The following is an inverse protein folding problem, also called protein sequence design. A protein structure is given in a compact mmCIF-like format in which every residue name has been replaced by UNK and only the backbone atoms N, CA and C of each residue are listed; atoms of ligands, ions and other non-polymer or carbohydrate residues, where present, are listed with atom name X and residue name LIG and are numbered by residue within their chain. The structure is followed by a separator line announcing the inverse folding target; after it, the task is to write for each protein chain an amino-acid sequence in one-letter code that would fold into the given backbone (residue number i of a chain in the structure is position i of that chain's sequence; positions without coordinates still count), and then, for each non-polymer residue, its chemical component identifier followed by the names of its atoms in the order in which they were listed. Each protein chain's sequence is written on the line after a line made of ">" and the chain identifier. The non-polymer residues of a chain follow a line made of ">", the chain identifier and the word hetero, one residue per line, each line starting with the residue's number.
data_IF_055569549359
#
_entry.id   IF_055569549359
#
_cell.length_a   1.000
_cell.length_b   1.000
_cell.length_c   1.000
_cell.angle_alpha   90.00
_cell.angle_beta   90.00
_cell.angle_gamma   90.00
#
_symmetry.space_group_name_H-M   'P 1'
#
loop_
_entity.id
_entity.type
_entity.pdbx_description
1 polymer ?
#
# COMPACT_ATOMS: atom_id res chain seq x y z
N UNK A 1 15.80 48.19 5.49
CA UNK A 1 14.69 46.78 5.18
C UNK A 1 14.88 46.28 4.17
N UNK A 2 15.41 45.02 3.98
CA UNK A 2 15.74 43.49 3.13
C UNK A 2 14.21 43.09 2.89
N UNK A 3 13.61 43.86 1.88
CA UNK A 3 12.65 43.17 1.05
C UNK A 3 12.95 42.04 0.58
N UNK A 4 13.13 40.71 1.09
CA UNK A 4 13.69 39.48 0.40
C UNK A 4 12.20 39.15 -0.17
N UNK A 5 12.22 39.18 -1.83
CA UNK A 5 11.66 39.10 -2.78
C UNK A 5 11.14 37.23 -2.82
N UNK A 6 10.31 37.34 -2.26
CA UNK A 6 9.50 36.02 -2.06
C UNK A 6 8.98 35.41 -3.55
N UNK A 7 9.96 34.64 -3.61
CA UNK A 7 9.88 34.21 -5.12
C UNK A 7 8.20 33.46 -5.31
N UNK A 8 7.62 33.34 -6.33
CA UNK A 8 6.19 32.35 -6.46
C UNK A 8 5.97 31.18 -6.58
N UNK A 9 5.26 30.44 -5.93
CA UNK A 9 5.64 28.80 -5.97
C UNK A 9 5.62 28.35 -7.43
N UNK A 10 5.31 29.12 -8.59
CA UNK A 10 5.19 27.90 -9.46
C UNK A 10 6.68 28.25 -10.29
N UNK A 11 7.33 29.40 -9.80
CA UNK A 11 8.92 29.65 -10.28
C UNK A 11 9.52 28.34 -9.34
N UNK A 12 9.21 28.57 -7.79
CA UNK A 12 9.90 27.44 -6.75
C UNK A 12 9.89 26.09 -7.63
N UNK A 13 8.49 26.01 -7.62
CA UNK A 13 8.27 24.49 -7.86
C UNK A 13 7.25 24.25 -9.51
N UNK A 14 8.05 24.48 -10.46
CA UNK A 14 7.47 24.55 -11.81
C UNK A 14 7.04 22.86 -12.06
N UNK A 15 7.11 22.01 -12.01
CA UNK A 15 7.08 20.69 -11.99
C UNK A 15 5.72 20.43 -11.08
N UNK A 16 5.34 20.66 -9.98
CA UNK A 16 4.74 20.46 -8.91
C UNK A 16 3.17 21.86 -9.68
N UNK A 17 3.62 22.84 -9.81
CA UNK A 17 2.17 23.60 -10.60
C UNK A 17 1.76 23.47 -12.20
N UNK A 18 2.90 22.57 -12.43
CA UNK A 18 2.39 21.88 -14.05
C UNK A 18 1.70 20.75 -13.63
N UNK A 19 1.01 20.40 -12.53
CA UNK A 19 0.10 19.22 -12.23
C UNK A 19 -1.08 19.44 -11.45
N UNK A 20 -1.25 21.07 -11.74
CA UNK A 20 -2.55 21.63 -10.99
C UNK A 20 -2.19 21.27 -9.17
N UNK A 21 -1.28 21.06 -8.79
CA UNK A 21 -0.79 21.44 -7.33
C UNK A 21 -0.70 22.54 -6.96
N UNK A 22 -1.70 23.13 -5.82
CA UNK A 22 -1.45 24.57 -5.47
C UNK A 22 0.32 24.24 -4.15
N UNK A 23 0.63 25.74 -3.69
CA UNK A 23 1.33 25.67 -2.47
C UNK A 23 1.03 24.84 -1.26
N UNK A 24 -0.37 25.20 -1.17
CA UNK A 24 -0.98 24.14 0.23
C UNK A 24 -1.08 22.86 0.26
N UNK A 25 -1.62 22.68 -1.17
CA UNK A 25 -1.44 20.56 -1.37
C UNK A 25 0.00 20.37 -1.49
N UNK A 26 1.02 20.85 -1.95
CA UNK A 26 2.57 20.52 -2.05
C UNK A 26 2.66 20.43 -0.48
N UNK A 27 2.51 21.38 0.18
CA UNK A 27 2.93 21.43 1.71
C UNK A 27 2.53 20.47 2.50
N UNK A 28 0.80 20.17 2.49
CA UNK A 28 -0.12 18.85 2.96
C UNK A 28 0.68 17.42 2.59
N UNK A 29 1.75 17.47 0.95
CA UNK A 29 1.84 16.17 0.61
C UNK A 29 3.72 15.87 1.04
N UNK A 30 3.92 16.84 1.53
CA UNK A 30 5.13 16.88 2.15
C UNK A 30 5.35 16.60 3.46
N UNK A 31 3.97 17.14 4.19
CA UNK A 31 4.54 17.06 5.72
C UNK A 31 3.80 16.30 6.12
N UNK A 32 2.62 15.77 5.49
CA UNK A 32 1.56 14.70 6.67
C UNK A 32 1.45 13.73 5.53
N UNK A 33 1.66 13.52 4.41
CA UNK A 33 1.14 12.40 3.51
C UNK A 33 2.43 11.85 3.38
N UNK A 34 3.28 11.78 2.61
CA UNK A 34 5.21 11.41 2.52
C UNK A 34 5.88 12.23 3.55
N UNK A 35 5.53 12.35 4.47
CA UNK A 35 6.63 12.53 5.54
C UNK A 35 8.33 12.37 5.16
N UNK A 36 9.43 13.20 5.01
CA UNK A 36 10.56 12.87 4.72
C UNK A 36 10.66 12.35 3.11
N UNK A 37 9.79 12.28 2.21
CA UNK A 37 10.23 11.42 1.07
C UNK A 37 10.66 12.84 0.30
N UNK A 38 11.58 12.49 -0.77
CA UNK A 38 11.80 13.57 -1.86
C UNK A 38 11.23 13.86 -2.53
N UNK A 39 11.22 14.85 -3.34
CA UNK A 39 10.07 16.07 -4.03
C UNK A 39 9.51 14.88 -5.42
N UNK A 40 11.57 15.07 -5.87
CA UNK A 40 10.45 13.88 -7.12
C UNK A 40 9.78 12.43 -6.72
N UNK A 41 10.10 11.70 -5.87
CA UNK A 41 9.26 10.80 -5.17
C UNK A 41 7.72 11.15 -4.64
N UNK A 42 7.73 12.18 -4.67
CA UNK A 42 6.64 13.06 -4.31
C UNK A 42 5.66 13.01 -5.74
N UNK A 43 6.16 13.51 -6.48
CA UNK A 43 5.62 14.21 -7.79
C UNK A 43 5.22 12.19 -8.62
N UNK A 44 6.44 11.44 -8.42
CA UNK A 44 6.09 9.79 -9.14
C UNK A 44 4.74 9.65 -8.65
N UNK A 45 4.59 9.81 -6.91
CA UNK A 45 3.13 9.54 -6.82
C UNK A 45 2.10 10.16 -7.38
N UNK A 46 1.55 11.79 -7.22
CA UNK A 46 1.01 12.72 -7.76
C UNK A 46 0.72 11.75 -9.37
N UNK A 47 1.99 11.60 -10.20
CA UNK A 47 1.70 11.25 -11.57
C UNK A 47 1.24 9.72 -11.99
N UNK A 48 1.25 9.00 -10.90
CA UNK A 48 0.49 7.44 -10.56
C UNK A 48 -0.85 8.08 -10.76
N UNK A 49 -1.21 8.57 -9.37
CA UNK A 49 -2.97 9.07 -9.08
C UNK A 49 -3.41 9.42 -10.10
N UNK A 50 -2.94 10.93 -10.70
CA UNK A 50 -3.08 11.64 -11.68
C UNK A 50 -3.87 10.71 -13.13
N UNK A 51 -2.82 9.90 -13.48
CA UNK A 51 -3.19 8.88 -14.33
C UNK A 51 -4.01 8.05 -14.36
N UNK A 52 -4.83 7.98 -12.84
CA UNK A 52 -6.02 6.54 -12.46
C UNK A 52 -6.97 7.68 -12.18
N UNK A 53 -7.23 8.68 -12.20
CA UNK A 53 -8.30 10.10 -11.56
C UNK A 53 -8.36 9.61 -9.95
N UNK A 54 -7.22 9.62 -9.05
CA UNK A 54 -7.32 9.23 -7.91
C UNK A 54 -6.81 10.46 -6.88
N UNK A 55 -7.63 10.95 -5.77
CA UNK A 55 -7.26 11.98 -4.70
C UNK A 55 -6.12 10.98 -4.24
N UNK A 56 -4.69 11.89 -4.49
CA UNK A 56 -2.89 11.48 -3.65
C UNK A 56 -3.46 12.23 -2.56
N UNK A 57 -4.40 12.70 -1.83
CA UNK A 57 -4.55 13.27 -0.57
C UNK A 57 -5.15 12.13 0.50
N UNK A 58 -6.06 11.55 -0.21
CA UNK A 58 -6.18 9.99 0.10
C UNK A 58 -5.21 8.64 0.53
N UNK A 59 -3.96 8.96 0.18
CA UNK A 59 -3.09 8.36 0.09
C UNK A 59 -3.29 6.90 -0.32
N UNK A 60 -4.01 6.55 -1.53
CA UNK A 60 -4.02 5.34 -2.08
C UNK A 60 -2.79 4.43 -2.42
N UNK A 61 -1.57 5.23 -2.75
CA UNK A 61 -0.59 4.74 -2.90
C UNK A 61 0.69 5.13 -1.80
N UNK A 62 1.76 4.06 -1.82
CA UNK A 62 2.95 4.34 -0.84
C UNK A 62 3.99 4.08 -1.50
N UNK A 63 5.18 5.29 -0.77
CA UNK A 63 6.63 5.02 -1.54
C UNK A 63 7.41 4.35 -0.51
N UNK A 64 8.01 3.58 -1.25
CA UNK A 64 8.44 2.07 -0.66
C UNK A 64 9.98 1.94 -1.37
N UNK A 65 11.13 2.42 -0.33
CA UNK A 65 12.34 2.25 -0.44
C UNK A 65 12.90 0.76 -0.97
N UNK A 66 13.06 0.26 -2.30
CA UNK A 66 13.75 -0.84 -2.71
C UNK A 66 15.09 -0.99 -3.50
N UNK A 67 15.91 -2.10 -2.75
CA UNK A 67 17.17 -1.98 -3.49
C UNK A 67 16.56 -2.53 -4.79
N UNK A 68 17.07 -1.63 -5.73
CA UNK A 68 17.06 -2.01 -7.30
C UNK A 68 17.93 -2.06 -7.31
N UNK A 69 18.21 -3.60 -7.97
CA UNK A 69 19.80 -4.01 -8.96
C UNK A 69 19.58 -3.55 -10.28
N UNK A 70 20.73 -3.13 -10.53
CA UNK A 70 20.97 -2.78 -11.84
C UNK A 70 21.12 -3.44 -12.61
N UNK A 71 20.42 -3.54 -14.09
CA UNK A 71 21.29 -5.14 -14.71
C UNK A 71 22.23 -4.59 -15.73
N UNK A 72 22.85 -3.57 -16.17
CA UNK A 72 23.69 -3.22 -17.18
C UNK A 72 24.80 -3.34 -15.81
N UNK A 73 24.90 -2.39 -14.63
CA UNK A 73 26.20 -2.53 -13.72
C UNK A 73 26.18 -3.45 -12.94
N UNK A 74 25.05 -4.39 -12.74
CA UNK A 74 24.93 -5.39 -11.35
C UNK A 74 25.34 -4.64 -10.18
N UNK A 75 25.00 -3.16 -9.55
CA UNK A 75 24.98 -2.34 -8.67
C UNK A 75 23.42 -2.40 -8.03
N UNK A 76 23.59 -2.36 -6.89
CA UNK A 76 22.01 -1.76 -6.06
C UNK A 76 22.32 -0.46 -5.92
N UNK A 77 20.87 0.04 -6.29
CA UNK A 77 20.94 1.38 -6.11
C UNK A 77 19.38 1.32 -4.83
N UNK A 78 19.17 2.25 -4.27
CA UNK A 78 18.19 2.42 -3.46
C UNK A 78 17.20 3.65 -4.28
N UNK A 79 16.07 3.11 -4.55
CA UNK A 79 15.12 3.67 -5.18
C UNK A 79 13.36 4.21 -4.73
N UNK A 80 13.21 5.04 -4.55
CA UNK A 80 11.35 4.65 -3.86
C UNK A 80 10.74 4.56 -5.49
N UNK A 81 9.94 3.11 -4.89
CA UNK A 81 8.53 2.96 -5.81
C UNK A 81 7.30 3.17 -5.15
N UNK A 82 6.75 3.47 -5.96
CA UNK A 82 5.06 3.33 -5.97
C UNK A 82 4.78 2.38 -5.98
N UNK A 83 3.91 1.76 -4.60
CA UNK A 83 3.36 0.95 -4.45
C UNK A 83 1.94 1.04 -4.31
N UNK A 84 1.08 0.37 -4.80
CA UNK A 84 -0.62 0.45 -3.88
C UNK A 84 -0.40 -0.15 -2.87
N UNK A 85 -1.51 1.16 -1.77
CA UNK A 85 -1.87 0.64 -0.67
C UNK A 85 -3.30 -0.30 -0.95
N UNK A 86 -4.21 -1.16 0.05
CA UNK A 86 -5.44 -1.79 0.30
C UNK A 86 -6.74 -0.54 -0.47
N UNK A 87 -6.45 0.37 0.30
CA UNK A 87 -7.10 1.76 -0.18
C UNK A 87 -6.85 1.94 -2.00
N UNK A 88 -6.12 1.40 -2.78
CA UNK A 88 -6.41 1.61 -3.95
C UNK A 88 -7.20 0.86 -4.36
N UNK A 89 -7.23 -0.54 -4.49
CA UNK A 89 -7.87 -1.64 -4.73
C UNK A 89 -9.33 -1.60 -4.35
N UNK A 90 -9.51 -0.76 -3.32
CA UNK A 90 -10.82 -0.64 -2.49
C UNK A 90 -11.50 0.06 -3.34
N UNK A 91 -11.05 1.41 -3.78
CA UNK A 91 -11.50 2.54 -4.46
C UNK A 91 -11.64 2.05 -6.29
N UNK A 92 -10.70 0.99 -6.42
CA UNK A 92 -11.27 0.55 -7.80
C UNK A 92 -12.19 -0.14 -7.99
N UNK A 93 -12.03 -1.35 -7.12
CA UNK A 93 -13.56 -2.36 -6.90
C UNK A 93 -14.87 -1.73 -6.85
N UNK A 94 -14.72 -0.55 -5.87
CA UNK A 94 -15.71 0.30 -5.90
C UNK A 94 -16.65 1.38 -6.99
N UNK A 95 -15.14 2.08 -7.66
CA UNK A 95 -15.42 2.17 -8.88
C UNK A 95 -15.87 1.67 -10.00
N UNK A 96 -15.69 0.20 -9.98
CA UNK A 96 -16.12 -0.90 -11.14
C UNK A 96 -17.50 -0.97 -11.29
N UNK A 97 -18.51 -0.23 -10.52
CA UNK A 97 -20.05 -0.04 -10.31
C UNK A 97 -20.56 -1.73 -10.25
N UNK A 98 -19.36 -2.20 -9.63
CA UNK A 98 -19.47 -4.55 -9.68
C UNK A 98 -19.06 -4.79 -8.35
N UNK A 99 -19.24 -3.79 -6.90
CA UNK A 99 -18.27 -4.52 -6.06
C UNK A 99 -19.60 -4.45 -4.78
N UNK A 100 -20.07 -5.89 -4.63
CA UNK A 100 -21.62 -6.11 -4.12
C UNK A 100 -21.37 -6.29 -2.38
N UNK A 101 -20.28 -5.34 -1.94
CA UNK A 101 -19.97 -5.94 -0.28
C UNK A 101 -19.02 -7.27 -0.12
N UNK A 102 -18.73 -7.48 1.15
CA UNK A 102 -18.03 -8.54 1.76
C UNK A 102 -17.92 -8.80 2.65
N UNK A 103 -17.96 -9.91 3.01
CA UNK A 103 -18.26 -10.51 4.19
C UNK A 103 -16.97 -9.92 5.46
N UNK A 104 -17.60 -10.12 6.28
CA UNK A 104 -16.30 -10.50 7.68
C UNK A 104 -14.93 -11.16 7.11
N UNK A 105 -13.99 -10.92 8.09
CA UNK A 105 -12.68 -12.31 7.64
C UNK A 105 -12.92 -12.99 8.91
N UNK A 106 -12.86 -14.42 8.16
CA UNK A 106 -12.80 -15.80 8.89
C UNK A 106 -11.29 -16.15 9.05
N UNK A 107 -11.03 -16.71 10.39
CA UNK A 107 -9.88 -16.97 11.06
C UNK A 107 -9.82 -18.47 11.07
N UNK A 108 -8.97 -18.88 11.03
CA UNK A 108 -8.15 -19.98 11.16
C UNK A 108 -7.80 -20.48 12.78
N UNK A 109 -7.60 -21.47 13.48
CA UNK A 109 -7.41 -21.47 14.95
C UNK A 109 -6.03 -21.01 15.08
N UNK A 110 -6.14 -20.52 16.84
CA UNK A 110 -5.05 -19.51 17.48
C UNK A 110 -3.27 -20.29 17.35
N UNK A 111 -2.55 -20.55 16.65
CA UNK A 111 -1.21 -20.82 16.97
C UNK A 111 -0.35 -20.05 17.85
N UNK A 112 0.43 -20.63 18.80
CA UNK A 112 2.03 -20.65 19.48
C UNK A 112 2.90 -20.54 18.94
N UNK A 113 3.74 -20.08 18.18
CA UNK A 113 5.08 -20.33 17.74
C UNK A 113 5.99 -19.87 18.50
N UNK A 114 7.53 -20.80 18.85
CA UNK A 114 8.76 -19.46 18.69
C UNK A 114 9.21 -18.92 17.54
N UNK A 115 9.45 -17.76 17.71
CA UNK A 115 9.92 -17.20 16.42
C UNK A 115 11.35 -16.54 17.18
N UNK A 116 12.70 -16.67 16.96
CA UNK A 116 13.58 -16.34 17.67
C UNK A 116 13.97 -16.08 19.45
N UNK A 117 13.06 -17.16 19.59
CA UNK A 117 13.16 -17.64 21.33
C UNK A 117 12.03 -16.47 22.18
N UNK A 118 11.47 -16.24 21.29
CA UNK A 118 10.03 -15.54 21.60
C UNK A 118 8.62 -16.23 21.49
N UNK A 119 7.89 -16.62 22.19
CA UNK A 119 6.72 -16.95 22.34
C UNK A 119 5.37 -16.23 21.51
N UNK A 120 4.97 -16.05 19.96
CA UNK A 120 3.87 -15.70 19.36
C UNK A 120 2.96 -16.13 19.00
N UNK A 121 1.85 -15.51 19.56
CA UNK A 121 0.67 -15.92 19.10
C UNK A 121 -0.25 -15.00 17.92
N UNK A 122 -1.00 -15.80 17.31
CA UNK A 122 -1.42 -15.38 15.96
C UNK A 122 -2.62 -16.73 15.03
N UNK A 123 -3.52 -15.87 14.16
CA UNK A 123 -4.21 -16.98 13.72
C UNK A 123 -3.32 -17.90 12.63
N UNK A 124 -3.99 -19.44 12.71
CA UNK A 124 -3.35 -19.70 11.60
C UNK A 124 -2.87 -19.14 9.77
N UNK A 125 -4.34 -18.72 9.71
CA UNK A 125 -4.93 -18.27 8.45
C UNK A 125 -5.90 -17.07 8.29
N UNK A 126 -6.55 -16.42 7.59
CA UNK A 126 -7.59 -15.44 7.48
C UNK A 126 -8.05 -15.74 6.11
N UNK A 127 -9.37 -16.03 5.39
CA UNK A 127 -10.19 -15.88 4.69
C UNK A 127 -11.07 -14.59 4.47
N UNK A 128 -11.07 -13.89 3.08
CA UNK A 128 -11.62 -13.03 2.71
C UNK A 128 -12.54 -13.24 1.74
N UNK A 129 -13.92 -12.63 1.59
CA UNK A 129 -14.61 -12.58 0.48
C UNK A 129 -15.10 -11.54 0.17
N UNK A 130 -15.16 -11.49 -1.41
CA UNK A 130 -15.69 -10.47 -1.78
C UNK A 130 -17.26 -10.82 -2.72
N UNK A 131 -17.48 -9.75 -3.07
CA UNK A 131 -18.80 -10.11 -3.83
C UNK A 131 -18.68 -9.16 -4.75
N UNK A 132 -19.06 -10.02 -6.10
CA UNK A 132 -19.16 -9.19 -7.62
C UNK A 132 -20.46 -9.04 -8.00
N UNK A 133 -21.15 -8.27 -8.66
CA UNK A 133 -22.13 -8.57 -9.78
C UNK A 133 -21.71 -8.91 -11.17
N UNK A 134 -22.08 -9.96 -11.10
CA UNK A 134 -21.71 -10.48 -12.87
C UNK A 134 -23.14 -10.78 -13.47
N UNK A 135 -23.57 -9.58 -14.24
CA UNK A 135 -24.58 -9.82 -15.24
C UNK A 135 -25.80 -9.34 -13.60
N UNK A 136 -26.71 -10.30 -13.67
CA UNK A 136 -27.66 -10.05 -12.27
C UNK A 136 -27.22 -10.87 -10.98
N UNK A 137 -26.51 -11.72 -11.51
CA UNK A 137 -25.45 -12.80 -10.02
C UNK A 137 -24.60 -11.65 -9.40
N UNK A 138 -24.84 -11.97 -7.71
CA UNK A 138 -23.76 -11.68 -7.09
C UNK A 138 -22.73 -12.91 -6.69
N UNK A 139 -21.37 -13.04 -7.08
CA UNK A 139 -20.55 -13.98 -7.31
C UNK A 139 -19.62 -13.71 -6.21
N UNK A 140 -19.20 -14.77 -5.71
CA UNK A 140 -18.10 -14.86 -4.57
C UNK A 140 -16.78 -15.34 -4.77
N UNK A 141 -15.86 -14.30 -4.58
CA UNK A 141 -14.21 -14.26 -4.77
C UNK A 141 -13.72 -14.67 -3.16
N UNK A 142 -13.05 -15.42 -3.04
CA UNK A 142 -12.18 -15.42 -1.59
C UNK A 142 -10.49 -15.46 -1.89
N UNK A 143 -10.35 -14.98 -1.04
CA UNK A 143 -8.99 -15.48 -0.78
C UNK A 143 -8.62 -16.30 0.44
N UNK A 144 -7.86 -17.21 0.94
CA UNK A 144 -7.02 -17.09 2.11
C UNK A 144 -5.46 -17.15 2.16
N UNK A 145 -5.31 -16.52 3.23
CA UNK A 145 -3.17 -16.37 3.27
C UNK A 145 -3.15 -16.85 4.95
N UNK A 146 -2.11 -17.52 4.64
CA UNK A 146 -1.52 -18.34 6.04
C UNK A 146 -0.85 -17.17 6.94
N UNK A 147 -0.58 -17.09 7.61
CA UNK A 147 0.26 -15.72 9.03
C UNK A 147 1.77 -15.88 8.40
N UNK A 148 2.31 -17.26 8.55
CA UNK A 148 3.95 -17.54 8.67
C UNK A 148 3.84 -17.63 7.22
N UNK A 149 3.14 -17.30 5.76
CA UNK A 149 3.60 -17.02 4.56
C UNK A 149 3.59 -15.51 4.31
N UNK A 150 3.00 -14.86 5.42
CA UNK A 150 2.55 -12.97 4.79
C UNK A 150 3.77 -12.46 6.08
N UNK A 151 3.84 -12.76 7.38
CA UNK A 151 4.15 -11.66 8.11
C UNK A 151 5.48 -11.42 7.37
N UNK A 152 5.96 -9.82 7.99
CA UNK A 152 6.84 -9.40 7.87
C UNK A 152 7.82 -9.35 9.28
N UNK A 153 8.89 -9.48 8.91
CA UNK A 153 10.14 -9.59 10.33
C UNK A 153 10.51 -8.34 10.65
N UNK A 154 10.93 -8.15 12.35
CA UNK A 154 11.57 -6.49 11.99
C UNK A 154 13.05 -6.05 11.45
N UNK A 155 13.54 -7.04 10.56
CA UNK A 155 14.72 -6.70 10.17
C UNK A 155 15.50 -8.40 9.35
N UNK A 156 16.16 -7.72 8.13
CA UNK A 156 16.74 -9.48 7.48
C UNK A 156 17.42 -10.20 7.99
N UNK A 157 17.76 -10.08 9.35
CA UNK A 157 19.06 -11.63 10.17
C UNK A 157 17.95 -11.31 11.62
N UNK A 158 16.47 -11.51 11.43
CA UNK A 158 15.42 -11.99 12.21
C UNK A 158 14.17 -12.90 11.79
N UNK A 159 13.68 -13.68 12.73
CA UNK A 159 12.38 -14.41 12.09
C UNK A 159 11.39 -13.74 13.19
N UNK A 160 11.58 -12.93 13.81
CA UNK A 160 10.47 -12.09 14.73
C UNK A 160 10.06 -10.99 14.48
N UNK A 161 8.77 -11.10 14.28
CA UNK A 161 8.03 -10.37 13.59
C UNK A 161 7.82 -8.33 13.80
N UNK A 162 7.90 -7.71 13.08
CA UNK A 162 7.95 -6.80 12.97
C UNK A 162 7.09 -5.61 14.05
N UNK A 163 6.88 -4.50 14.36
CA UNK A 163 5.74 -3.58 15.42
C UNK A 163 4.47 -3.74 15.22
N UNK A 164 4.19 -3.50 13.31
CA UNK A 164 2.77 -3.62 13.44
C UNK A 164 1.87 -4.85 13.34
N UNK A 165 2.78 -6.93 13.27
CA UNK A 165 2.61 -7.80 13.01
C UNK A 165 2.56 -8.27 14.20
N UNK A 166 3.17 -7.49 15.28
CA UNK A 166 3.44 -7.85 16.96
C UNK A 166 1.73 -7.72 17.49
N UNK A 167 1.74 -6.07 17.33
CA UNK A 167 0.06 -5.48 17.83
C UNK A 167 -1.00 -5.44 16.87
N UNK A 168 -1.08 -6.12 15.99
CA UNK A 168 -2.20 -6.62 15.18
C UNK A 168 -2.43 -7.94 14.13
N UNK A 169 -1.98 -9.31 14.63
CA UNK A 169 -1.42 -9.92 13.76
C UNK A 169 -2.79 -10.48 12.92
N UNK A 170 -3.73 -10.37 13.04
CA UNK A 170 -5.17 -10.84 12.92
C UNK A 170 -5.42 -9.69 11.35
N UNK A 171 -5.43 -8.17 12.07
CA UNK A 171 -5.77 -7.00 11.35
C UNK A 171 -4.89 -6.98 10.01
N UNK A 172 -3.95 -7.44 10.32
CA UNK A 172 -2.76 -7.39 9.20
C UNK A 172 -2.82 -8.27 8.20
N UNK A 173 -3.06 -9.68 8.66
CA UNK A 173 -3.34 -10.92 7.73
C UNK A 173 -4.60 -11.19 6.95
N UNK A 174 -5.92 -9.76 7.69
CA UNK A 174 -6.81 -9.59 7.13
C UNK A 174 -6.82 -8.89 5.89
N UNK A 175 -5.77 -7.84 6.25
CA UNK A 175 -5.46 -6.69 5.02
C UNK A 175 -4.91 -7.63 3.67
N UNK A 176 -4.00 -8.70 3.97
CA UNK A 176 -3.39 -9.16 2.52
C UNK A 176 -4.49 -10.29 2.18
N UNK A 177 -5.63 -10.60 3.09
CA UNK A 177 -6.04 -11.61 2.20
C UNK A 177 -7.22 -10.33 1.43
N UNK A 178 -7.78 -9.90 2.47
CA UNK A 178 -8.55 -8.59 1.21
C UNK A 178 -7.74 -8.16 0.18
N UNK A 179 -6.92 -8.12 -0.08
CA UNK A 179 -5.99 -8.06 -1.00
C UNK A 179 -6.01 -8.41 -2.17
N UNK A 180 -5.72 -9.61 -1.91
CA UNK A 180 -5.77 -10.81 -2.42
C UNK A 180 -7.16 -10.95 -3.28
N UNK A 181 -7.86 -11.23 -2.67
CA UNK A 181 -9.50 -11.45 -2.70
C UNK A 181 -10.33 -10.24 -3.42
N UNK A 182 -9.56 -9.01 -3.71
CA UNK A 182 -9.51 -8.11 -4.78
C UNK A 182 -9.21 -8.16 -5.81
N UNK A 183 -8.02 -8.86 -5.81
CA UNK A 183 -7.17 -8.81 -7.37
C UNK A 183 -7.91 -10.28 -7.80
N UNK A 184 -8.78 -11.09 -7.06
CA UNK A 184 -8.92 -12.30 -8.08
C UNK A 184 -10.56 -12.20 -8.39
N UNK A 185 -11.06 -11.12 -7.81
CA UNK A 185 -12.29 -10.50 -8.74
C UNK A 185 -12.03 -9.64 -9.39
N UNK A 186 -11.51 -8.57 -9.70
CA UNK A 186 -11.22 -7.48 -10.62
C UNK A 186 -9.73 -7.25 -11.32
N UNK A 187 -9.54 -8.31 -12.15
CA UNK A 187 -8.00 -8.43 -12.87
C UNK A 187 -7.53 -7.15 -13.17
N UNK A 188 -8.10 -6.34 -13.55
CA UNK A 188 -7.86 -5.34 -13.98
C UNK A 188 -7.26 -3.78 -12.85
N UNK A 189 -7.94 -4.14 -12.17
CA UNK A 189 -7.61 -3.16 -10.98
C UNK A 189 -6.10 -3.18 -10.92
N UNK A 190 -5.40 -4.06 -11.00
CA UNK A 190 -3.72 -4.45 -10.66
C UNK A 190 -3.43 -5.68 -10.21
N UNK A 191 -2.28 -5.89 -10.26
CA UNK A 191 -2.02 -7.26 -9.53
C UNK A 191 -0.24 -7.38 -8.15
N UNK A 192 0.02 -6.06 -8.80
CA UNK A 192 0.90 -5.71 -7.72
C UNK A 192 0.96 -6.47 -6.03
N UNK A 193 2.09 -6.92 -5.58
CA UNK A 193 1.74 -6.64 -4.04
C UNK A 193 1.21 -5.25 -3.59
N UNK A 194 0.21 -4.98 -2.50
CA UNK A 194 -0.15 -3.77 -1.61
C UNK A 194 1.53 -3.49 -1.16
N UNK A 195 1.69 -2.57 -0.54
CA UNK A 195 2.30 -1.65 0.46
C UNK A 195 2.34 -2.57 1.94
N UNK A 196 1.38 -3.00 2.53
CA UNK A 196 0.61 -4.09 3.86
C UNK A 196 1.76 -5.00 3.21
N UNK A 197 1.55 -6.13 2.38
CA UNK A 197 2.24 -7.38 2.08
C UNK A 197 3.27 -7.11 1.85
N UNK A 198 3.81 -6.03 1.72
CA UNK A 198 5.75 -5.68 1.54
C UNK A 198 6.26 -5.21 2.79
N UNK A 199 5.48 -4.56 3.98
CA UNK A 199 5.86 -4.10 4.92
C UNK A 199 7.15 -4.64 5.71
N UNK A 200 8.23 -4.71 5.45
CA UNK A 200 9.48 -5.22 6.43
C UNK A 200 9.44 -6.77 5.48
N UNK A 201 9.30 -6.76 4.28
CA UNK A 201 9.96 -8.00 3.56
C UNK A 201 11.30 -7.57 2.63
#
# INVERSE_FOLDING_TARGET
>A
MNTQSTVPFEQQYPAVAQRGIDQSTWGALQNSVFPGARDESILMAVDYCLSRHLDILLKPVHLVPMSVKDATSGNSTWRDVVMPGIGLYRIQADRSGTYAGADEPEFGPVLATDLDGNQYTFPEWCKYTVHKLIGDRIVAFSAKEYWLENYATAGRNTQAPNAMWKKRPYAQLAKCAEAQALRKAWPDIGQAPTAEEMEGK
#
